data_IF_262577519090
#
_entry.id   IF_262577519090
#
_cell.length_a   1.000
_cell.length_b   1.000
_cell.length_c   1.000
_cell.angle_alpha   90.00
_cell.angle_beta   90.00
_cell.angle_gamma   90.00
#
_symmetry.space_group_name_H-M   'P 1'
#
loop_
_entity.id
_entity.type
_entity.pdbx_description
1 polymer ?
#
# COMPACT_ATOMS: atom_id res chain seq x y z
N UNK A 1 -6.09 -17.20 4.22
CA UNK A 1 -6.13 -16.15 5.15
C UNK A 1 -5.96 -14.76 4.11
N UNK A 2 -7.40 -14.18 4.10
CA UNK A 2 -7.25 -12.91 3.72
C UNK A 2 -6.82 -11.79 4.74
N UNK A 3 -5.46 -11.18 4.25
CA UNK A 3 -4.78 -10.63 5.49
C UNK A 3 -4.54 -9.26 4.23
N UNK A 4 -5.35 -7.76 5.07
CA UNK A 4 -4.65 -6.34 4.69
C UNK A 4 -3.45 -5.73 5.42
N UNK A 5 -2.55 -5.20 4.77
CA UNK A 5 -1.56 -3.81 5.58
C UNK A 5 -1.41 -2.80 5.12
N UNK A 6 -1.73 -1.87 6.24
CA UNK A 6 -1.17 -0.33 6.09
C UNK A 6 -0.48 0.39 6.55
N UNK A 7 0.44 1.01 6.37
CA UNK A 7 1.66 1.48 7.32
C UNK A 7 1.53 3.55 7.06
N UNK A 8 1.39 4.00 8.19
CA UNK A 8 1.21 5.20 8.40
C UNK A 8 1.81 6.02 9.89
N UNK A 9 2.42 7.20 9.55
CA UNK A 9 2.48 8.05 10.98
C UNK A 9 0.88 8.46 11.77
N UNK A 10 1.45 9.27 12.60
CA UNK A 10 0.40 9.45 13.31
C UNK A 10 -0.92 10.63 12.79
N UNK A 11 -0.35 11.34 11.93
CA UNK A 11 -1.09 12.34 11.07
C UNK A 11 -1.89 11.72 10.48
N UNK A 12 -1.76 10.07 9.67
CA UNK A 12 -2.15 9.72 8.66
C UNK A 12 -3.33 8.53 9.65
N UNK A 13 -3.23 8.45 10.79
CA UNK A 13 -4.05 7.90 11.73
C UNK A 13 -5.60 7.95 11.32
N UNK A 14 -6.59 8.91 11.39
CA UNK A 14 -7.62 9.38 10.60
C UNK A 14 -7.85 8.99 9.65
N UNK A 15 -6.87 8.84 8.72
CA UNK A 15 -7.12 8.12 7.13
C UNK A 15 -7.29 6.45 7.26
N UNK A 16 -6.42 5.89 8.20
CA UNK A 16 -6.43 4.27 8.39
C UNK A 16 -7.50 3.99 8.87
N UNK A 17 -8.27 4.77 9.57
CA UNK A 17 -9.41 4.41 10.12
C UNK A 17 -10.84 4.16 8.69
N UNK A 18 -10.72 5.43 8.11
CA UNK A 18 -11.91 5.89 6.83
C UNK A 18 -11.30 4.51 6.09
N UNK A 19 -10.21 4.33 5.78
CA UNK A 19 -9.86 3.16 4.42
C UNK A 19 -9.89 1.91 5.24
N UNK A 20 -9.86 1.34 6.28
CA UNK A 20 -10.13 0.24 6.95
C UNK A 20 -11.60 0.16 7.05
N UNK A 21 -12.38 1.08 7.35
CA UNK A 21 -13.88 0.86 7.74
C UNK A 21 -14.60 0.60 6.01
N UNK A 22 -14.15 1.41 4.76
CA UNK A 22 -14.45 0.97 3.89
C UNK A 22 -14.30 -0.53 3.15
N UNK A 23 -13.13 -0.58 3.22
CA UNK A 23 -12.96 -2.43 3.16
C UNK A 23 -13.47 -3.40 4.26
N UNK A 24 -13.81 -2.82 5.07
CA UNK A 24 -14.73 -4.20 5.92
C UNK A 24 -16.05 -4.14 5.54
N UNK A 25 -16.54 -3.00 5.42
CA UNK A 25 -18.11 -2.73 4.50
C UNK A 25 -18.37 -2.93 3.25
N UNK A 26 -17.26 -3.60 2.69
CA UNK A 26 -17.70 -3.87 1.37
C UNK A 26 -16.91 -4.83 0.41
N UNK A 27 -15.45 -5.32 1.61
CA UNK A 27 -14.89 -6.63 1.46
C UNK A 27 -14.24 -7.14 2.26
N UNK A 28 -15.16 -7.22 3.61
CA UNK A 28 -14.39 -8.16 4.84
C UNK A 28 -13.47 -9.17 4.57
N UNK A 29 -12.23 -8.70 5.39
CA UNK A 29 -11.14 -9.69 5.59
C UNK A 29 -10.83 -10.26 6.85
N UNK A 30 -10.40 -11.47 6.70
CA UNK A 30 -10.30 -12.21 7.89
C UNK A 30 -8.84 -11.31 9.18
N UNK A 31 -7.89 -10.80 8.56
CA UNK A 31 -6.98 -9.67 9.33
C UNK A 31 -6.62 -8.50 9.16
N UNK A 32 -5.89 -7.35 9.33
CA UNK A 32 -5.57 -6.15 9.24
C UNK A 32 -4.98 -6.04 10.17
N UNK A 33 -3.54 -5.35 9.47
CA UNK A 33 -1.88 -5.03 10.14
C UNK A 33 -2.12 -3.55 10.01
N UNK A 34 -1.93 -3.04 10.83
CA UNK A 34 -1.46 -1.68 11.21
C UNK A 34 0.00 -1.56 11.45
N UNK A 35 1.27 -1.05 10.77
CA UNK A 35 2.56 -0.94 10.73
C UNK A 35 2.41 0.70 10.91
N UNK A 36 2.63 0.72 11.95
CA UNK A 36 2.56 1.98 12.78
C UNK A 36 3.93 3.10 13.86
N UNK A 37 4.13 4.28 14.20
CA UNK A 37 4.82 4.87 14.90
C UNK A 37 4.54 4.38 16.54
N UNK A 38 3.46 4.59 16.57
CA UNK A 38 3.51 4.68 18.22
C UNK A 38 3.43 3.44 19.12
N UNK A 39 3.17 3.61 20.22
CA UNK A 39 3.04 2.00 21.24
C UNK A 39 1.66 1.90 21.20
N UNK A 40 0.61 2.40 20.52
CA UNK A 40 -0.94 2.26 20.75
C UNK A 40 -1.81 2.90 19.27
N UNK A 41 -2.21 2.33 18.86
CA UNK A 41 -3.37 3.06 17.81
C UNK A 41 -4.23 3.81 19.18
N UNK A 42 -4.88 4.83 18.74
CA UNK A 42 -5.46 6.00 19.18
C UNK A 42 -7.19 5.91 18.99
N UNK A 43 -7.57 4.83 18.11
CA UNK A 43 -8.79 4.59 17.70
C UNK A 43 -9.40 3.75 18.54
N UNK A 44 -10.83 3.33 18.75
CA UNK A 44 -10.90 1.88 19.06
C UNK A 44 -11.52 1.08 17.72
N UNK A 45 -10.87 -0.37 17.78
CA UNK A 45 -10.78 -1.11 16.26
C UNK A 45 -11.02 -2.22 16.78
N UNK A 46 -11.63 -3.07 15.78
CA UNK A 46 -11.59 -4.29 15.88
C UNK A 46 -11.03 -5.43 16.08
N UNK A 47 -11.41 -6.51 16.55
CA UNK A 47 -10.52 -7.77 17.20
C UNK A 47 -9.55 -8.42 15.63
N UNK A 48 -9.93 -7.74 14.09
CA UNK A 48 -9.57 -8.58 13.27
C UNK A 48 -8.29 -7.70 13.14
N UNK A 49 -7.76 -6.51 13.88
CA UNK A 49 -7.14 -5.16 13.36
C UNK A 49 -6.12 -5.71 14.40
N UNK A 50 -4.59 -5.57 13.62
CA UNK A 50 -3.54 -5.92 14.79
C UNK A 50 -2.65 -5.10 14.47
N UNK A 51 -2.01 -3.99 15.57
CA UNK A 51 -1.07 -3.22 15.29
C UNK A 51 0.30 -3.35 15.28
N UNK A 52 1.48 -3.25 14.54
CA UNK A 52 2.79 -3.64 14.93
C UNK A 52 3.97 -2.21 14.70
N UNK A 53 3.87 -2.14 15.80
CA UNK A 53 5.29 -0.79 15.89
C UNK A 53 6.47 -1.24 15.42
N UNK A 54 7.28 0.18 14.70
CA UNK A 54 7.97 0.48 13.67
C UNK A 54 8.96 0.80 14.25
N UNK A 55 10.04 1.10 14.21
CA UNK A 55 11.23 1.93 14.46
C UNK A 55 11.71 2.34 13.08
N UNK A 56 11.29 2.93 11.97
CA UNK A 56 12.12 3.02 10.67
C UNK A 56 13.49 2.72 10.54
N UNK A 57 14.03 3.92 11.70
CA UNK A 57 15.71 3.22 11.56
C UNK A 57 16.34 2.08 12.20
N UNK A 58 15.81 1.28 12.28
CA UNK A 58 16.35 -0.04 12.50
C UNK A 58 16.12 -0.94 10.70
N UNK A 59 15.74 -0.11 10.21
CA UNK A 59 15.88 -0.62 8.73
C UNK A 59 16.18 0.25 7.50
N UNK A 60 16.27 1.74 8.23
CA UNK A 60 16.38 2.87 6.90
C UNK A 60 17.64 4.08 7.98
N UNK A 61 18.99 4.19 7.26
CA UNK A 61 19.72 4.93 8.01
C UNK A 61 19.13 6.41 7.67
N UNK A 62 19.03 7.20 9.18
CA UNK A 62 18.93 8.90 9.39
C UNK A 62 19.66 9.15 8.35
N UNK A 63 20.94 9.27 7.62
CA UNK A 63 21.37 9.66 7.00
C UNK A 63 21.28 9.31 4.95
N UNK A 64 20.47 8.39 5.29
CA UNK A 64 20.01 7.83 3.91
C UNK A 64 19.22 8.86 2.88
N UNK A 65 19.71 8.77 1.49
CA UNK A 65 19.31 9.83 0.46
C UNK A 65 17.71 9.94 0.44
N UNK A 66 16.93 8.96 1.12
CA UNK A 66 15.83 9.07 0.74
C UNK A 66 15.20 9.30 2.23
N UNK A 67 15.92 9.92 3.33
CA UNK A 67 15.43 10.30 4.61
C UNK A 67 15.28 11.86 4.09
N UNK A 68 14.32 12.22 5.10
CA UNK A 68 13.90 14.16 4.53
C UNK A 68 13.20 13.97 3.11
N UNK A 69 12.61 13.10 2.27
CA UNK A 69 12.21 13.58 0.92
C UNK A 69 10.82 13.95 1.24
N UNK A 70 9.56 14.21 0.26
CA UNK A 70 8.61 14.23 0.22
C UNK A 70 7.38 13.46 1.00
N UNK A 71 8.14 12.44 1.39
CA UNK A 71 7.55 10.92 1.78
C UNK A 71 7.91 11.11 3.14
N UNK A 72 6.86 10.21 4.14
CA UNK A 72 8.08 9.78 5.70
C UNK A 72 8.46 8.78 5.15
N UNK A 73 9.07 8.30 6.72
CA UNK A 73 9.93 7.01 6.58
C UNK A 73 9.42 5.69 6.62
N UNK A 74 7.82 6.08 6.82
CA UNK A 74 6.51 5.25 6.92
C UNK A 74 6.74 4.31 5.43
N UNK A 75 6.73 5.53 4.24
CA UNK A 75 6.52 5.22 3.14
C UNK A 75 7.39 3.99 2.68
N UNK A 76 9.19 4.19 2.90
CA UNK A 76 9.93 3.57 3.20
C UNK A 76 9.68 1.87 3.51
N UNK A 77 9.25 1.99 4.66
CA UNK A 77 8.64 0.96 5.67
C UNK A 77 8.11 -0.33 4.71
N UNK A 78 7.13 0.24 3.41
CA UNK A 78 6.62 -0.76 3.20
C UNK A 78 7.29 -1.77 2.03
N UNK A 79 8.17 -1.27 1.80
CA UNK A 79 10.09 -2.13 1.48
C UNK A 79 10.39 -3.14 1.91
N UNK A 80 9.68 -2.99 3.49
CA UNK A 80 10.31 -4.15 4.52
C UNK A 80 8.88 -5.16 4.73
N UNK A 81 7.96 -4.92 4.40
CA UNK A 81 6.02 -5.82 4.28
C UNK A 81 6.79 -7.30 5.24
N UNK A 82 7.17 -7.85 4.35
CA UNK A 82 7.60 -9.42 4.45
C UNK A 82 8.34 -9.65 5.94
N UNK A 83 9.08 -8.96 6.47
CA UNK A 83 10.42 -8.68 7.42
C UNK A 83 9.21 -8.49 8.51
N UNK A 84 8.32 -7.93 8.36
CA UNK A 84 7.14 -7.06 9.76
C UNK A 84 6.20 -8.08 10.27
N UNK A 85 5.48 -8.57 8.99
CA UNK A 85 4.58 -9.71 9.29
C UNK A 85 4.28 -11.07 9.52
N UNK A 86 3.78 -11.98 9.92
CA UNK A 86 4.37 -13.25 9.97
C UNK A 86 4.59 -14.22 9.23
N UNK A 87 5.60 -15.29 9.65
CA UNK A 87 5.82 -15.82 8.62
C UNK A 87 4.98 -16.92 8.55
N UNK A 88 4.08 -17.42 8.79
CA UNK A 88 2.86 -18.77 8.42
C UNK A 88 2.16 -17.70 7.22
N UNK A 89 2.00 -16.15 6.64
CA UNK A 89 1.36 -15.64 5.81
C UNK A 89 1.74 -15.52 4.49
N UNK A 90 1.05 -16.49 3.75
CA UNK A 90 1.74 -16.69 2.42
C UNK A 90 1.88 -15.47 1.44
N UNK A 91 0.25 -13.86 1.59
CA UNK A 91 0.22 -13.29 0.60
C UNK A 91 0.06 -12.16 1.69
N UNK A 92 -0.22 -11.23 1.16
CA UNK A 92 -1.03 -9.54 1.68
C UNK A 92 -1.33 -8.88 1.10
N UNK A 93 -2.31 -8.37 0.91
CA UNK A 93 -3.12 -6.95 0.10
C UNK A 93 -2.27 -5.52 1.17
N UNK A 94 -1.30 -4.87 0.57
CA UNK A 94 -0.55 -3.80 0.79
C UNK A 94 -1.29 -2.56 0.21
N UNK A 95 -2.06 -1.79 1.08
CA UNK A 95 -2.99 -0.49 0.61
C UNK A 95 -2.04 0.29 0.90
N UNK A 96 -2.43 1.63 0.42
CA UNK A 96 -2.14 2.90 0.91
C UNK A 96 -3.12 3.74 1.86
N UNK A 97 -2.67 4.42 2.48
CA UNK A 97 -3.85 4.57 3.19
C UNK A 97 -4.92 6.04 3.04
N UNK A 98 -4.30 6.63 1.76
CA UNK A 98 -5.74 7.42 0.88
C UNK A 98 -5.76 6.60 -0.04
N UNK A 99 -6.67 4.90 -0.07
CA UNK A 99 -7.44 4.43 -0.64
C UNK A 99 -9.17 4.32 -0.13
N UNK A 100 -10.15 4.41 -0.94
CA UNK A 100 -11.09 3.92 -0.04
C UNK A 100 -12.02 2.48 -1.37
N UNK A 101 -12.16 1.57 -0.61
CA UNK A 101 -12.69 0.09 -1.10
C UNK A 101 -14.15 0.37 -1.26
N UNK A 102 -14.81 0.47 -2.79
CA UNK A 102 -16.17 0.38 -2.78
C UNK A 102 -16.91 -0.95 -3.54
N UNK A 103 -15.88 -2.17 -3.80
CA UNK A 103 -16.30 -3.14 -4.33
C UNK A 103 -15.75 -4.45 -3.49
N UNK A 104 -15.99 -5.53 -3.87
CA UNK A 104 -15.80 -6.87 -3.56
C UNK A 104 -14.04 -7.00 -4.03
N UNK A 105 -13.20 -7.34 -3.16
CA UNK A 105 -11.32 -8.03 -3.20
C UNK A 105 -11.30 -9.15 -4.19
N UNK A 106 -12.44 -10.33 -3.60
CA UNK A 106 -11.94 -11.61 -4.03
C UNK A 106 -11.66 -11.96 -5.11
N UNK A 107 -11.18 -11.32 -6.30
CA UNK A 107 -11.03 -11.56 -7.54
C UNK A 107 -8.73 -11.13 -6.94
N UNK A 108 -8.76 -10.32 -6.12
CA UNK A 108 -7.19 -10.37 -6.05
C UNK A 108 -6.82 -11.19 -5.10
N UNK A 109 -7.43 -12.11 -4.63
CA UNK A 109 -7.19 -13.34 -3.59
C UNK A 109 -6.82 -14.93 -4.61
N UNK A 110 -7.92 -14.64 -6.01
CA UNK A 110 -7.69 -15.62 -6.59
C UNK A 110 -6.08 -15.77 -7.59
N UNK A 111 -5.84 -14.52 -7.39
CA UNK A 111 -4.60 -14.46 -8.21
C UNK A 111 -3.56 -15.00 -8.37
N UNK A 112 -2.99 -15.42 -9.67
CA UNK A 112 -1.54 -16.42 -9.35
C UNK A 112 -0.63 -15.84 -9.39
N UNK A 113 0.11 -15.51 -8.21
CA UNK A 113 1.18 -14.98 -8.03
C UNK A 113 2.66 -16.09 -7.97
N UNK A 114 2.60 -16.75 -8.66
CA UNK A 114 3.33 -17.90 -9.22
C UNK A 114 4.66 -17.66 -9.56
N UNK A 115 5.63 -17.50 -8.56
CA UNK A 115 7.10 -16.92 -9.16
C UNK A 115 6.81 -15.46 -9.32
N UNK A 116 5.84 -14.64 -8.81
CA UNK A 116 6.16 -13.37 -8.81
C UNK A 116 6.04 -12.85 -7.53
N UNK A 117 6.59 -11.68 -7.27
CA UNK A 117 7.07 -11.02 -5.98
C UNK A 117 5.23 -10.50 -5.97
N UNK A 118 5.04 -9.31 -6.83
CA UNK A 118 3.55 -8.94 -6.59
C UNK A 118 3.08 -8.91 -8.09
N UNK A 119 1.49 -8.14 -7.25
CA UNK A 119 0.74 -7.93 -8.69
C UNK A 119 0.45 -6.24 -7.91
N UNK A 120 0.12 -5.26 -9.53
CA UNK A 120 -0.17 -4.04 -8.96
C UNK A 120 -0.30 -3.20 -10.27
N UNK A 121 -0.79 -1.81 -10.60
CA UNK A 121 -1.83 -1.32 -11.77
C UNK A 121 -0.30 -0.59 -12.11
N UNK A 122 -0.76 -0.88 -13.75
CA UNK A 122 0.35 0.13 -14.21
C UNK A 122 0.27 1.45 -14.11
N UNK A 123 1.23 2.30 -14.06
CA UNK A 123 0.62 4.13 -14.55
C UNK A 123 1.03 3.89 -16.24
N UNK A 124 -0.16 4.78 -16.66
CA UNK A 124 -0.16 5.21 -17.76
C UNK A 124 0.55 6.42 -18.05
N UNK A 125 1.19 7.25 -16.96
CA UNK A 125 1.55 8.48 -17.45
C UNK A 125 3.29 8.54 -17.52
N UNK A 126 3.49 8.65 -18.90
CA UNK A 126 4.77 8.21 -19.31
C UNK A 126 6.30 8.87 -19.23
N UNK A 127 6.29 9.67 -18.22
CA UNK A 127 6.73 10.25 -17.00
C UNK A 127 7.54 9.88 -16.04
N UNK A 128 6.97 8.26 -15.90
CA UNK A 128 7.76 7.07 -15.17
C UNK A 128 8.13 6.30 -15.54
N UNK A 129 9.07 6.56 -16.45
CA UNK A 129 9.89 5.53 -17.27
C UNK A 129 11.47 4.84 -17.46
N UNK A 130 11.66 5.53 -15.77
CA UNK A 130 13.23 5.09 -15.87
C UNK A 130 13.53 4.04 -16.02
N UNK A 131 12.56 3.02 -15.77
CA UNK A 131 13.19 1.41 -15.31
C UNK A 131 12.52 0.16 -16.08
N UNK A 132 12.12 1.24 -17.29
CA UNK A 132 11.65 -0.02 -18.42
C UNK A 132 10.10 0.74 -19.19
N UNK A 133 9.53 -0.24 -20.51
CA UNK A 133 8.63 0.67 -20.97
C UNK A 133 6.71 0.29 -19.56
N UNK A 134 7.48 -0.66 -18.60
CA UNK A 134 6.24 -0.69 -17.98
C UNK A 134 6.59 0.42 -16.23
N UNK A 135 5.60 0.90 -15.36
CA UNK A 135 5.76 1.53 -14.39
C UNK A 135 4.97 0.93 -13.53
N UNK A 136 5.01 0.48 -12.06
CA UNK A 136 3.52 0.13 -11.65
C UNK A 136 3.14 1.20 -10.59
N UNK A 137 2.16 1.61 -9.91
CA UNK A 137 1.82 2.10 -9.04
C UNK A 137 1.63 1.13 -7.73
N UNK A 138 2.63 1.40 -6.91
CA UNK A 138 2.66 0.80 -5.34
C UNK A 138 1.69 1.31 -4.31
N UNK A 139 0.51 2.25 -4.87
CA UNK A 139 -0.41 2.37 -3.76
C UNK A 139 -1.54 1.18 -3.52
N UNK A 140 -1.38 0.06 -4.34
CA UNK A 140 -2.17 -1.07 -3.87
C UNK A 140 -1.54 -2.28 -4.64
N UNK A 141 -0.93 -2.74 -3.92
CA UNK A 141 -0.30 -4.51 -4.17
C UNK A 141 -0.81 -5.32 -3.47
N UNK A 142 -0.88 -6.32 -4.00
CA UNK A 142 -0.85 -8.28 -3.25
C UNK A 142 0.58 -8.24 -4.04
N UNK A 143 0.77 -8.54 -2.32
CA UNK A 143 2.64 -9.07 -2.10
C UNK A 143 2.22 -10.42 -2.20
N UNK A 144 3.58 -11.63 -2.45
CA UNK A 144 3.40 -13.20 -2.63
C UNK A 144 4.55 -13.06 -1.18
N UNK A 145 4.36 -13.05 0.00
CA UNK A 145 4.80 -13.23 0.84
C UNK A 145 6.34 -14.11 0.45
N UNK A 146 5.89 -15.24 0.18
CA UNK A 146 6.37 -16.29 0.19
C UNK A 146 7.78 -16.41 -0.62
N UNK A 147 7.24 -15.91 -1.87
CA UNK A 147 8.59 -15.80 -2.86
C UNK A 147 8.90 -14.17 -2.67
N UNK A 148 9.03 -13.40 -2.05
CA UNK A 148 9.80 -12.35 -1.46
C UNK A 148 10.58 -12.67 -0.15
N UNK A 149 10.07 -13.70 0.54
CA UNK A 149 10.91 -14.16 1.83
C UNK A 149 12.21 -15.23 1.21
N UNK A 150 11.61 -16.20 0.19
CA UNK A 150 12.60 -16.98 -0.42
C UNK A 150 13.43 -16.34 -1.12
N UNK A 151 13.33 -15.28 -2.09
CA UNK A 151 14.62 -14.72 -2.62
C UNK A 151 15.15 -13.63 -2.30
N UNK A 152 14.82 -13.36 -0.81
CA UNK A 152 15.68 -11.65 0.10
C UNK A 152 15.42 -10.80 -0.29
N UNK A 153 14.78 -10.77 -1.81
CA UNK A 153 14.30 -9.47 -2.16
C UNK A 153 13.98 -7.93 -1.45
N UNK A 154 13.61 -8.28 0.00
CA UNK A 154 13.52 -6.71 0.32
C UNK A 154 14.76 -6.47 1.01
N UNK A 155 15.58 -7.21 1.14
CA UNK A 155 16.99 -7.15 1.57
C UNK A 155 17.77 -6.12 0.59
N UNK A 156 17.60 -6.53 -0.62
CA UNK A 156 17.88 -5.62 -1.80
C UNK A 156 16.89 -4.27 -1.90
N UNK A 157 15.76 -4.14 -1.74
CA UNK A 157 15.15 -3.10 -1.63
C UNK A 157 15.52 -2.33 -0.43
N UNK A 158 15.33 -2.29 0.30
CA UNK A 158 16.41 -1.58 1.74
C UNK A 158 17.51 -1.59 1.28
N UNK A 159 18.19 -2.00 0.75
CA UNK A 159 19.84 -1.46 0.59
C UNK A 159 19.73 -0.60 -0.79
N UNK A 160 19.20 -0.60 -1.13
CA UNK A 160 18.50 0.16 -2.57
C UNK A 160 18.52 1.71 -1.99
N UNK A 161 17.04 1.01 -1.10
CA UNK A 161 16.79 2.69 -0.47
C UNK A 161 17.67 3.48 0.26
N UNK A 162 18.49 2.64 1.01
CA UNK A 162 19.53 3.34 1.89
C UNK A 162 20.72 3.89 1.04
N UNK A 163 21.51 3.71 -0.21
CA UNK A 163 22.27 3.79 -1.36
C UNK A 163 21.75 5.19 -1.95
N UNK A 164 20.70 4.89 -2.65
CA UNK A 164 20.17 5.13 -4.18
C UNK A 164 18.89 6.50 -3.77
N UNK A 165 19.40 7.67 -4.27
CA UNK A 165 18.04 8.18 -4.31
C UNK A 165 17.41 8.48 -5.00
N UNK A 166 15.68 8.59 -4.62
CA UNK A 166 15.18 7.91 -5.54
C UNK A 166 14.04 8.64 -5.38
N UNK A 167 12.96 9.77 -6.41
CA UNK A 167 11.85 10.41 -5.88
C UNK A 167 10.67 9.58 -5.14
N UNK A 168 10.37 8.45 -5.13
CA UNK A 168 9.28 7.99 -5.02
C UNK A 168 9.09 7.01 -4.03
N UNK A 169 10.31 6.96 -3.60
CA UNK A 169 10.46 5.66 -2.57
C UNK A 169 10.40 4.11 -2.74
N UNK A 170 9.68 3.28 -2.21
CA UNK A 170 9.26 2.56 -2.14
C UNK A 170 9.24 2.03 -3.38
N UNK A 171 8.10 2.44 -4.20
CA UNK A 171 7.46 2.51 -5.19
C UNK A 171 8.31 2.28 -6.48
N UNK A 172 9.60 3.31 -6.45
CA UNK A 172 10.85 3.91 -7.34
C UNK A 172 11.50 2.08 -7.53
N UNK A 173 11.86 1.39 -5.77
CA UNK A 173 12.65 0.18 -5.61
C UNK A 173 11.95 -1.18 -6.34
N UNK A 174 10.87 -0.54 -5.76
CA UNK A 174 9.75 -2.29 -6.38
C UNK A 174 9.97 -2.06 -8.16
N UNK A 175 10.10 -1.08 -8.61
CA UNK A 175 9.71 -0.97 -9.66
C UNK A 175 11.32 -1.36 -10.47
N UNK A 176 12.51 -0.76 -9.64
CA UNK A 176 13.91 -0.81 -10.18
C UNK A 176 14.05 -2.81 -9.93
N UNK A 177 13.71 -3.01 -9.18
CA UNK A 177 14.17 -4.68 -8.69
C UNK A 177 13.18 -5.71 -8.73
N UNK A 178 11.80 -5.20 -8.61
CA UNK A 178 11.04 -6.33 -8.55
C UNK A 178 10.41 -6.67 -10.10
N UNK A 179 10.64 -5.89 -11.04
CA UNK A 179 9.53 -5.46 -12.02
C UNK A 179 9.43 -6.58 -12.94
N UNK A 180 10.39 -7.53 -13.09
CA UNK A 180 11.07 -8.70 -13.85
C UNK A 180 9.97 -10.05 -13.66
N UNK A 181 9.49 -9.60 -11.91
CA UNK A 181 8.40 -10.49 -11.17
C UNK A 181 6.96 -10.17 -11.02
N UNK A 182 7.09 -9.22 -11.32
CA UNK A 182 5.30 -8.08 -11.27
C UNK A 182 4.26 -9.13 -11.96
N UNK A 183 3.13 -8.71 -11.66
CA UNK A 183 1.81 -9.65 -12.59
C UNK A 183 0.97 -8.19 -12.74
N UNK A 184 0.11 -7.88 -14.12
CA UNK A 184 -0.26 -7.09 -14.06
C UNK A 184 -1.89 -7.05 -13.22
N UNK A 185 -2.35 -6.00 -12.44
CA UNK A 185 -3.46 -5.63 -12.10
C UNK A 185 -4.09 -5.06 -12.31
N UNK A 186 -6.27 -5.30 -12.49
CA UNK A 186 -6.91 -4.75 -13.18
C UNK A 186 -7.09 -3.09 -13.03
N UNK A 187 -7.30 -2.43 -13.95
CA UNK A 187 -7.56 -0.79 -12.37
C UNK A 187 -8.24 -0.83 -11.82
N UNK A 188 -9.55 -1.72 -11.93
CA UNK A 188 -10.34 -1.17 -11.08
C UNK A 188 -10.21 -1.10 -9.66
N UNK A 189 -8.82 -1.74 -9.43
CA UNK A 189 -8.33 -2.11 -8.44
C UNK A 189 -7.38 -1.21 -7.55
N UNK A 190 -6.71 -0.06 -8.60
CA UNK A 190 -6.41 0.77 -7.83
C UNK A 190 -6.38 2.56 -9.13
N UNK A 191 -7.80 2.20 -9.17
CA UNK A 191 -8.30 3.62 -9.28
C UNK A 191 -7.74 5.02 -9.32
N UNK A 192 -6.65 5.08 -10.03
CA UNK A 192 -6.06 7.12 -9.66
C UNK A 192 -5.98 7.87 -11.14
N UNK A 193 -5.89 8.93 -10.66
CA UNK A 193 -5.26 9.83 -11.97
C UNK A 193 -3.99 9.00 -12.92
N UNK A 194 -2.95 8.31 -12.25
CA UNK A 194 -1.93 7.77 -12.88
C UNK A 194 -2.15 6.79 -13.55
N UNK A 195 -3.15 5.76 -12.62
CA UNK A 195 -3.21 4.36 -13.23
C UNK A 195 -4.52 4.34 -13.91
N UNK A 196 -5.68 5.49 -14.30
CA UNK A 196 -6.51 5.29 -15.24
C UNK A 196 -7.98 5.45 -14.42
N UNK A 197 -9.17 5.57 -15.07
CA UNK A 197 -10.42 5.44 -14.39
C UNK A 197 -11.27 4.54 -15.27
N UNK A 198 -11.90 4.06 -14.49
CA UNK A 198 -13.06 2.89 -14.77
C UNK A 198 -14.62 3.40 -13.71
N UNK A 199 -15.84 2.82 -14.79
CA UNK A 199 -17.00 2.78 -14.38
C UNK A 199 -17.28 2.32 -13.00
N UNK A 200 -16.41 1.49 -12.49
CA UNK A 200 -16.68 0.44 -11.57
C UNK A 200 -15.49 0.28 -10.84
N UNK A 201 -14.89 1.13 -10.29
CA UNK A 201 -13.72 1.06 -9.35
C UNK A 201 -13.97 0.05 -7.80
N UNK A 202 -13.18 -0.84 -8.15
CA UNK A 202 -13.47 -1.93 -6.59
C UNK A 202 -12.26 -1.30 -5.33
N UNK A 203 -11.14 -0.07 -6.31
CA UNK A 203 -10.57 0.38 -4.81
C UNK A 203 -10.38 2.06 -5.68
N UNK A 204 -10.79 2.95 -4.90
CA UNK A 204 -10.45 4.28 -5.35
C UNK A 204 -8.98 4.69 -4.26
N UNK A 205 -7.97 5.09 -5.31
CA UNK A 205 -6.85 5.62 -4.39
C UNK A 205 -6.45 7.23 -5.10
N UNK A 206 -6.93 7.95 -4.16
CA UNK A 206 -6.22 9.20 -4.33
C UNK A 206 -4.81 10.61 -4.35
N UNK A 207 -4.19 8.65 -4.95
CA UNK A 207 -2.89 9.17 -5.07
C UNK A 207 -1.83 10.33 -5.42
N UNK A 208 -1.46 10.82 -4.47
CA UNK A 208 -0.26 11.93 -4.43
C UNK A 208 -1.30 13.35 -3.72
N UNK A 209 -2.23 13.01 -3.17
CA UNK A 209 -2.95 14.20 -2.27
C UNK A 209 -3.06 13.89 -1.01
N UNK A 210 -2.15 14.70 -0.09
CA UNK A 210 -1.88 14.61 1.59
C UNK A 210 -3.26 15.25 1.96
N UNK A 211 -4.16 16.04 1.67
CA UNK A 211 -4.89 16.41 1.86
C UNK A 211 -6.61 15.97 1.57
N UNK A 212 -6.33 14.32 0.92
CA UNK A 212 -7.53 13.93 0.12
C UNK A 212 -9.04 13.92 1.28
N UNK A 213 -8.96 13.90 2.37
CA UNK A 213 -9.82 13.86 3.14
C UNK A 213 -10.45 15.31 3.29
N UNK A 214 -9.90 16.34 3.14
CA UNK A 214 -10.02 17.43 3.27
C UNK A 214 -10.31 18.61 2.01
N UNK A 215 -9.57 18.10 0.97
CA UNK A 215 -10.19 18.73 -0.33
C UNK A 215 -10.47 17.71 -1.08
N UNK A 216 -11.06 16.61 -1.39
CA UNK A 216 -11.16 16.05 -2.47
C UNK A 216 -11.76 16.70 -3.84
N UNK A 217 -11.25 15.77 -4.72
CA UNK A 217 -12.19 16.42 -6.34
C UNK A 217 -13.48 16.01 -5.79
N UNK A 218 -14.17 16.83 -6.62
CA UNK A 218 -16.08 16.53 -6.89
C UNK A 218 -16.31 15.23 -7.03
N UNK A 219 -15.51 14.44 -8.35
CA UNK A 219 -15.87 13.03 -8.58
C UNK A 219 -15.65 12.02 -7.61
N UNK A 220 -14.63 12.36 -6.22
CA UNK A 220 -14.16 11.42 -5.69
C UNK A 220 -14.89 11.90 -4.36
N UNK A 221 -15.56 12.92 -3.77
CA UNK A 221 -16.44 13.85 -2.88
C UNK A 221 -17.48 12.72 -2.28
N UNK A 222 -18.09 12.11 -3.09
CA UNK A 222 -18.88 10.62 -2.89
C UNK A 222 -18.75 9.52 -1.85
N UNK A 223 -17.40 9.00 -1.96
CA UNK A 223 -16.80 8.09 -1.62
C UNK A 223 -16.36 8.44 -0.14
N UNK A 224 -15.50 9.60 -0.11
CA UNK A 224 -15.65 10.05 1.10
C UNK A 224 -16.47 10.42 2.10
N UNK A 225 -17.85 10.89 1.92
CA UNK A 225 -18.40 11.13 2.51
C UNK A 225 -19.64 9.86 3.02
N UNK A 226 -19.64 8.90 2.41
CA UNK A 226 -19.99 7.62 2.42
C UNK A 226 -19.64 7.12 3.72
N UNK A 227 -18.33 7.05 3.90
CA UNK A 227 -17.58 6.40 4.98
C UNK A 227 -17.39 7.31 6.35
N UNK A 228 -16.93 8.75 5.96
CA UNK A 228 -16.95 9.76 6.72
C UNK A 228 -17.34 9.50 8.37
N UNK A 229 -18.61 8.99 8.52
CA UNK A 229 -19.62 9.03 9.55
C UNK A 229 -19.96 7.37 9.67
N UNK A 230 -19.21 6.36 9.07
CA UNK A 230 -19.32 5.06 8.88
C UNK A 230 -19.09 4.36 10.49
N UNK A 231 -19.82 3.76 11.11
CA UNK A 231 -19.41 2.68 12.00
C UNK A 231 -18.54 1.58 11.93
N UNK A 232 -17.90 0.94 12.42
CA UNK A 232 -17.20 -0.55 12.06
C UNK A 232 -18.72 -1.63 11.88
N UNK A 233 -18.41 -2.43 10.65
CA UNK A 233 -19.71 -3.34 10.95
C UNK A 233 -19.31 -4.39 11.37
#
# INVERSE_FOLDING_TARGET
MKAVVYAGTRNLYPHMVMAMKSLLINSPVDKIYLIIEDDEFPFPVPDCIETIRVDPYLFFDPHSPNMGIQFTPFALIRAATAKLLPDDLDRVLQLDVDTIVEDSLNELWEMDLTGKYFAAVPEYLGKFKPYGPIYFNCGVMMLNLNEIRKTGIETDLIKFLNTEYVPYGDQDAWNKLGIDKAAIMPVRFNEAFCTGYTENPAIVHYAGRIDWASNPSVYRAKYLQKYRGAGWP
#
